data_IF_616744105313
#
_entry.id   IF_616744105313
#
_cell.length_a   1.000
_cell.length_b   1.000
_cell.length_c   1.000
_cell.angle_alpha   90.00
_cell.angle_beta   90.00
_cell.angle_gamma   90.00
#
_symmetry.space_group_name_H-M   'P 1'
#
loop_
_entity.id
_entity.type
_entity.pdbx_description
1 polymer ?
#
# COMPACT_ATOMS: atom_id res chain seq x y z
N UNK A 1 14.56 13.24 1.90
CA UNK A 1 14.46 11.49 2.22
C UNK A 1 12.95 11.38 1.05
N UNK A 2 12.13 12.10 0.33
CA UNK A 2 10.90 12.57 0.22
C UNK A 2 10.40 11.96 -0.93
N UNK A 3 10.84 12.14 -2.15
CA UNK A 3 10.27 11.52 -2.98
C UNK A 3 10.66 10.26 -3.52
N UNK A 4 12.05 9.86 -3.82
CA UNK A 4 12.38 8.30 -4.21
C UNK A 4 11.93 7.48 -3.16
N UNK A 5 12.02 7.53 -1.99
CA UNK A 5 11.42 6.37 -0.91
C UNK A 5 9.94 6.09 -1.33
N UNK A 6 8.93 7.31 -1.64
CA UNK A 6 7.78 7.12 -1.33
C UNK A 6 7.67 6.36 -2.90
N UNK A 7 8.07 6.92 -4.18
CA UNK A 7 7.90 5.98 -5.27
C UNK A 7 8.44 4.26 -5.61
N UNK A 8 9.55 4.50 -4.50
CA UNK A 8 10.08 3.11 -3.69
C UNK A 8 9.00 2.29 -3.32
N UNK A 9 8.24 2.98 -2.37
CA UNK A 9 7.18 1.89 -1.46
C UNK A 9 5.98 1.92 -2.41
N UNK A 10 5.59 2.83 -3.55
CA UNK A 10 4.46 2.49 -4.31
C UNK A 10 4.72 1.37 -5.27
N UNK A 11 6.07 0.87 -5.64
CA UNK A 11 6.41 -0.36 -6.61
C UNK A 11 6.29 -1.25 -5.78
N UNK A 12 6.89 -1.25 -4.31
CA UNK A 12 6.08 -2.27 -3.92
C UNK A 12 4.74 -2.34 -3.56
N UNK A 13 3.33 -1.59 -3.52
CA UNK A 13 2.46 -1.91 -3.59
C UNK A 13 1.94 -2.26 -4.72
N UNK A 14 2.48 -1.70 -5.85
CA UNK A 14 1.82 -2.58 -7.04
C UNK A 14 2.43 -3.95 -7.52
N UNK A 15 3.73 -4.14 -7.21
CA UNK A 15 4.26 -5.36 -7.15
C UNK A 15 3.22 -6.90 -6.32
N UNK A 16 2.79 -6.69 -5.48
CA UNK A 16 2.13 -7.12 -4.25
C UNK A 16 0.54 -6.93 -4.99
N UNK A 17 -0.17 -6.06 -5.36
CA UNK A 17 -1.24 -6.00 -6.05
C UNK A 17 -1.11 -6.88 -7.45
N UNK A 18 0.05 -6.82 -8.55
CA UNK A 18 0.15 -7.61 -9.25
C UNK A 18 0.35 -9.40 -8.72
N UNK A 19 1.02 -9.48 -8.37
CA UNK A 19 1.34 -10.62 -7.70
C UNK A 19 -0.48 -11.38 -7.12
N UNK A 20 -1.26 -10.58 -5.89
CA UNK A 20 -2.87 -10.85 -5.88
C UNK A 20 -3.49 -10.89 -6.87
N UNK A 21 -3.31 -10.24 -8.33
CA UNK A 21 -4.42 -10.64 -9.41
C UNK A 21 -3.57 -11.54 -9.90
N UNK A 22 -2.49 -11.89 -10.22
CA UNK A 22 -2.11 -13.03 -10.96
C UNK A 22 -2.39 -14.56 -10.45
N UNK A 23 -2.64 -14.62 -8.75
CA UNK A 23 -2.81 -15.59 -8.24
C UNK A 23 -4.56 -15.86 -8.01
N UNK A 24 -5.53 -14.54 -8.39
CA UNK A 24 -6.68 -14.67 -8.31
C UNK A 24 -7.54 -15.24 -9.65
N UNK A 25 -6.35 -15.08 -10.46
CA UNK A 25 -6.68 -15.73 -12.06
C UNK A 25 -6.52 -17.20 -11.96
N UNK A 26 -5.31 -17.35 -11.21
CA UNK A 26 -5.10 -19.35 -11.14
C UNK A 26 -6.40 -20.13 -11.04
N UNK A 27 -6.40 -21.26 -11.84
CA UNK A 27 -7.19 -22.34 -11.76
C UNK A 27 -6.84 -22.92 -10.49
N UNK A 28 -5.82 -22.68 -9.81
CA UNK A 28 -6.13 -23.38 -8.04
C UNK A 28 -6.41 -22.53 -7.04
N UNK A 29 -6.60 -21.43 -7.11
CA UNK A 29 -7.33 -20.40 -6.41
C UNK A 29 -6.80 -20.39 -5.28
N UNK A 30 -5.92 -19.49 -5.45
CA UNK A 30 -5.38 -19.04 -3.64
C UNK A 30 -5.81 -17.90 -2.64
N UNK A 31 -6.98 -18.25 -2.45
CA UNK A 31 -7.66 -16.37 -1.35
C UNK A 31 -6.82 -16.29 -0.48
N UNK A 32 -6.08 -17.01 0.19
CA UNK A 32 -5.73 -17.04 1.25
C UNK A 32 -4.41 -15.73 1.01
N UNK A 33 -3.45 -15.91 0.00
CA UNK A 33 -2.72 -15.60 -0.60
C UNK A 33 -2.79 -14.50 -1.28
N UNK A 34 -4.16 -14.07 -2.03
CA UNK A 34 -4.63 -13.15 -2.47
C UNK A 34 -5.14 -11.97 -1.52
N UNK A 35 -5.69 -12.21 -0.80
CA UNK A 35 -6.22 -11.86 0.54
C UNK A 35 -4.96 -10.77 1.17
N UNK A 36 -3.73 -11.82 1.25
CA UNK A 36 -2.53 -11.26 1.91
C UNK A 36 -2.02 -10.26 1.54
N UNK A 37 -1.57 -10.71 0.12
CA UNK A 37 -1.14 -9.60 -0.62
C UNK A 37 -1.63 -8.50 -0.89
N UNK A 38 -3.11 -8.43 -1.31
CA UNK A 38 -4.03 -7.77 -1.35
C UNK A 38 -3.84 -6.46 0.04
N UNK A 39 -3.84 -7.06 1.01
CA UNK A 39 -3.82 -6.20 2.42
C UNK A 39 -2.28 -5.59 2.39
N UNK A 40 -0.99 -6.42 2.10
CA UNK A 40 0.20 -5.74 2.02
C UNK A 40 0.21 -4.71 0.65
N UNK A 41 -0.36 -4.92 0.03
CA UNK A 41 -0.04 -3.82 -1.50
C UNK A 41 -0.56 -2.42 -0.84
N UNK A 42 -2.27 -2.39 -0.32
CA UNK A 42 -2.72 -1.62 0.44
C UNK A 42 -1.73 -0.46 1.79
N UNK A 43 -1.56 -1.55 2.64
CA UNK A 43 0.02 -0.88 3.74
C UNK A 43 1.13 -0.20 3.13
N UNK A 44 1.22 -0.47 2.12
CA UNK A 44 2.83 -0.26 1.38
C UNK A 44 2.16 0.97 0.98
N UNK A 45 1.44 1.46 -0.30
CA UNK A 45 0.87 2.49 -0.44
C UNK A 45 0.39 3.23 0.43
N UNK A 46 -0.07 3.33 1.47
CA UNK A 46 -0.75 4.40 2.32
C UNK A 46 0.41 4.76 3.28
N UNK A 47 1.83 3.58 3.31
CA UNK A 47 2.82 3.93 3.83
C UNK A 47 3.39 4.90 2.77
N UNK A 48 3.53 5.18 1.63
CA UNK A 48 4.14 5.66 0.34
C UNK A 48 3.45 7.02 0.28
N UNK A 49 2.07 7.29 1.05
CA UNK A 49 1.58 8.43 1.48
C UNK A 49 2.00 9.34 2.01
N UNK A 50 1.85 8.06 3.19
CA UNK A 50 2.43 9.32 4.70
C UNK A 50 4.04 9.93 4.23
N UNK A 51 4.89 9.15 3.64
CA UNK A 51 6.45 9.53 3.00
C UNK A 51 6.07 10.87 2.56
N UNK A 52 5.34 10.84 1.28
CA UNK A 52 4.83 12.27 0.62
C UNK A 52 4.75 13.18 1.31
N UNK A 53 3.29 13.39 2.60
CA UNK A 53 2.75 14.14 3.56
C UNK A 53 4.35 14.10 4.77
N UNK A 54 5.37 13.49 4.72
CA UNK A 54 6.21 13.89 5.64
C UNK A 54 6.15 13.12 6.91
N UNK A 55 5.10 12.37 7.30
CA UNK A 55 4.85 12.01 8.06
C UNK A 55 5.29 10.82 9.04
N UNK A 56 5.87 10.50 9.72
CA UNK A 56 6.60 9.12 10.34
C UNK A 56 5.58 8.51 10.82
N UNK A 57 5.29 7.22 10.56
CA UNK A 57 4.44 5.75 10.88
C UNK A 57 5.49 5.18 11.36
N UNK A 58 4.46 4.46 12.60
CA UNK A 58 4.93 3.18 13.52
C UNK A 58 4.86 1.91 12.35
N UNK A 59 5.95 1.15 12.97
CA UNK A 59 6.01 -0.33 12.21
C UNK A 59 5.17 -0.98 12.75
N UNK A 60 3.50 -0.75 12.22
CA UNK A 60 2.91 -1.72 12.37
C UNK A 60 1.84 -1.96 11.21
N UNK A 61 1.36 -2.94 11.68
CA UNK A 61 0.51 -4.01 10.58
C UNK A 61 -1.19 -3.25 10.16
N UNK A 62 -1.22 -2.38 10.93
CA UNK A 62 -2.16 -1.89 11.44
C UNK A 62 -3.18 -1.05 10.17
N UNK A 63 -3.41 -1.23 9.12
CA UNK A 63 -4.20 -0.35 8.20
C UNK A 63 -5.44 0.93 8.53
N UNK A 64 -6.28 0.48 9.84
CA UNK A 64 -6.49 1.79 10.32
C UNK A 64 -5.81 2.69 10.51
N UNK A 65 -5.18 2.24 11.73
CA UNK A 65 -4.08 3.72 11.97
C UNK A 65 -3.34 3.97 10.99
N UNK A 66 -2.95 3.06 9.92
CA UNK A 66 -1.77 4.18 8.98
C UNK A 66 -2.58 4.91 8.28
N UNK A 67 -4.15 4.73 8.05
CA UNK A 67 -4.85 5.58 7.10
C UNK A 67 -5.56 6.22 8.39
N UNK A 68 -5.82 6.46 9.22
CA UNK A 68 -6.04 7.83 9.96
C UNK A 68 -5.04 8.78 10.34
N UNK A 69 -3.65 7.92 10.14
CA UNK A 69 -2.22 9.34 9.89
C UNK A 69 -2.39 10.17 9.13
N UNK A 70 -3.38 10.07 7.56
CA UNK A 70 -3.34 10.97 6.53
C UNK A 70 -3.74 12.34 7.39
N UNK A 71 -3.64 13.24 6.96
CA UNK A 71 -4.80 14.80 6.67
C UNK A 71 -5.99 14.70 6.03
N UNK A 72 -6.52 15.38 6.91
CA UNK A 72 -8.46 15.25 6.76
C UNK A 72 -8.28 16.01 5.25
N UNK A 73 -9.27 15.44 4.22
CA UNK A 73 -9.17 15.79 2.89
C UNK A 73 -7.94 15.64 2.11
N UNK A 74 -7.18 14.68 2.51
CA UNK A 74 -5.90 13.59 1.29
C UNK A 74 -7.05 13.01 0.07
N UNK A 75 -6.98 13.87 -0.43
CA UNK A 75 -7.13 14.04 -2.14
C UNK A 75 -5.88 13.24 -2.92
N UNK A 76 -6.36 12.26 -3.99
CA UNK A 76 -5.45 11.86 -4.78
C UNK A 76 -4.73 13.12 -5.55
N UNK A 77 -3.88 12.87 -5.53
CA UNK A 77 -2.52 13.85 -6.35
C UNK A 77 -3.45 13.67 -7.75
N UNK A 78 -3.88 14.47 -8.11
CA UNK A 78 -4.57 14.85 -9.76
C UNK A 78 -3.19 15.08 -10.58
N UNK A 79 -2.99 14.16 -10.82
CA UNK A 79 -2.35 14.30 -12.21
C UNK A 79 -3.39 14.48 -13.52
#
# INVERSE_FOLDING_TARGET
MSESESQRWLGFARSDLEAAETLLASPDHYPRQVCFLAQQAIEKALKAALILEQIVFPFSHDLDRLRNMLPAGWQKLSK
#
